data_IF_969713861477
#
_entry.id   IF_969713861477
#
_cell.length_a   1.000
_cell.length_b   1.000
_cell.length_c   1.000
_cell.angle_alpha   90.00
_cell.angle_beta   90.00
_cell.angle_gamma   90.00
#
_symmetry.space_group_name_H-M   'P 1'
#
loop_
_entity.id
_entity.type
_entity.pdbx_description
1 polymer ?
#
# COMPACT_ATOMS: atom_id res chain seq x y z
N UNK A 1 18.40 -7.28 -69.78
CA UNK A 1 18.73 -7.68 -68.99
C UNK A 1 17.63 -8.12 -67.63
N UNK A 2 17.16 -8.89 -67.37
CA UNK A 2 16.02 -8.90 -65.71
C UNK A 2 16.80 -9.25 -64.75
N UNK A 3 17.22 -7.55 -63.95
CA UNK A 3 17.39 -7.33 -62.93
C UNK A 3 16.29 -8.44 -61.78
N UNK A 4 17.84 -9.50 -61.36
CA UNK A 4 17.18 -10.42 -60.05
C UNK A 4 16.98 -9.91 -58.88
N UNK A 5 15.60 -9.10 -58.92
CA UNK A 5 14.64 -8.46 -57.58
C UNK A 5 14.21 -8.87 -56.34
N UNK A 6 14.40 -10.65 -56.63
CA UNK A 6 14.03 -11.29 -55.42
C UNK A 6 15.04 -11.00 -53.82
N UNK A 7 16.19 -10.40 -54.32
CA UNK A 7 17.04 -10.12 -52.64
C UNK A 7 16.86 -9.34 -52.65
N UNK A 8 16.50 -8.16 -53.23
CA UNK A 8 16.08 -6.65 -52.93
C UNK A 8 15.07 -6.67 -51.89
N UNK A 9 13.57 -7.89 -52.50
CA UNK A 9 12.54 -7.73 -51.77
C UNK A 9 12.49 -8.17 -50.16
N UNK A 10 13.64 -9.31 -50.47
CA UNK A 10 13.88 -9.99 -49.03
C UNK A 10 14.68 -9.21 -47.96
N UNK A 11 15.47 -8.64 -48.40
CA UNK A 11 15.86 -6.90 -47.77
C UNK A 11 14.96 -6.30 -46.87
N UNK A 12 14.52 -5.16 -47.83
CA UNK A 12 13.36 -4.69 -47.53
C UNK A 12 12.22 -5.38 -46.48
N UNK A 13 11.49 -6.46 -46.71
CA UNK A 13 11.05 -7.09 -46.11
C UNK A 13 11.41 -7.10 -44.47
N UNK A 14 12.79 -8.30 -44.55
CA UNK A 14 13.62 -8.07 -43.31
C UNK A 14 13.59 -6.75 -42.28
N UNK A 15 13.84 -5.58 -43.18
CA UNK A 15 13.87 -4.22 -42.48
C UNK A 15 12.38 -3.70 -41.68
N UNK A 16 11.51 -4.08 -42.60
CA UNK A 16 10.02 -3.57 -42.12
C UNK A 16 9.91 -4.54 -40.89
N UNK A 17 10.20 -5.86 -41.39
CA UNK A 17 9.74 -6.83 -40.39
C UNK A 17 10.64 -6.10 -38.99
N UNK A 18 11.52 -6.50 -38.76
CA UNK A 18 12.25 -5.53 -37.69
C UNK A 18 12.07 -4.52 -37.01
N UNK A 19 11.79 -3.53 -38.11
CA UNK A 19 11.10 -2.11 -37.42
C UNK A 19 9.95 -2.44 -36.58
N UNK A 20 9.13 -3.36 -37.64
CA UNK A 20 7.63 -3.23 -36.51
C UNK A 20 7.70 -4.47 -35.20
N UNK A 21 8.74 -5.36 -35.34
CA UNK A 21 8.86 -5.97 -34.26
C UNK A 21 9.73 -5.19 -32.73
N UNK A 22 10.43 -3.95 -33.38
CA UNK A 22 10.67 -3.20 -32.18
C UNK A 22 10.09 -2.25 -31.82
N UNK A 23 8.74 -2.03 -32.76
CA UNK A 23 7.63 -0.77 -31.88
C UNK A 23 7.17 -1.90 -30.85
N UNK A 24 6.78 -3.18 -31.11
CA UNK A 24 5.81 -3.80 -30.60
C UNK A 24 6.24 -4.27 -29.33
N UNK A 25 7.72 -4.08 -29.36
CA UNK A 25 8.38 -4.38 -27.92
C UNK A 25 8.30 -3.23 -27.11
N UNK A 26 8.63 -2.10 -27.77
CA UNK A 26 8.17 -0.53 -26.87
C UNK A 26 6.88 -0.62 -26.82
N UNK A 27 6.12 -0.67 -27.48
CA UNK A 27 4.74 -0.40 -26.90
C UNK A 27 4.14 -1.25 -25.67
N UNK A 28 4.24 -2.80 -25.57
CA UNK A 28 4.14 -3.25 -24.99
C UNK A 28 4.96 -2.89 -23.82
N UNK A 29 6.21 -3.06 -23.58
CA UNK A 29 6.83 -2.36 -22.26
C UNK A 29 6.39 -1.00 -21.59
N UNK A 30 5.91 -0.31 -22.95
CA UNK A 30 4.97 0.89 -22.17
C UNK A 30 3.41 0.20 -21.62
N UNK A 31 2.98 0.11 -22.10
CA UNK A 31 1.83 -0.59 -21.76
C UNK A 31 1.89 -1.67 -20.72
N UNK A 32 2.84 -2.32 -20.29
CA UNK A 32 2.83 -3.06 -19.09
C UNK A 32 2.93 -1.97 -17.82
N UNK A 33 4.05 -1.05 -17.91
CA UNK A 33 4.26 0.46 -17.18
C UNK A 33 2.92 0.99 -16.78
N UNK A 34 2.15 1.38 -17.93
CA UNK A 34 1.00 1.78 -17.54
C UNK A 34 -0.11 1.00 -16.67
N UNK A 35 -0.35 -0.30 -17.03
CA UNK A 35 -1.41 -1.52 -16.61
C UNK A 35 -0.93 -1.36 -15.42
N UNK A 36 0.41 -1.47 -14.81
CA UNK A 36 0.47 -1.73 -13.66
C UNK A 36 0.30 -0.57 -12.80
N UNK A 37 0.38 0.49 -13.36
CA UNK A 37 0.67 2.10 -12.50
C UNK A 37 -1.10 2.00 -12.42
N UNK A 38 -1.83 1.75 -13.12
CA UNK A 38 -3.21 1.46 -12.87
C UNK A 38 -3.46 0.65 -12.10
N UNK A 39 -3.65 -0.45 -12.37
CA UNK A 39 -3.72 -1.49 -11.07
C UNK A 39 -3.66 -1.15 -9.80
N UNK A 40 -2.20 -0.64 -9.68
CA UNK A 40 -1.76 -0.10 -8.32
C UNK A 40 -2.82 0.88 -7.81
N UNK A 41 -3.10 2.24 -8.79
CA UNK A 41 -3.85 3.28 -8.75
C UNK A 41 -5.85 2.51 -7.98
N UNK A 42 -6.24 1.50 -8.83
CA UNK A 42 -7.29 1.27 -8.22
C UNK A 42 -7.26 0.17 -7.16
N UNK A 43 -6.24 -0.58 -6.41
CA UNK A 43 -6.16 -0.57 -5.63
C UNK A 43 -6.11 -0.35 -4.33
N UNK A 44 -4.95 0.71 -4.15
CA UNK A 44 -4.64 1.56 -2.64
C UNK A 44 -5.61 2.91 -2.70
N UNK A 45 -6.00 3.26 -1.26
CA UNK A 45 -6.70 4.09 -0.74
C UNK A 45 -7.83 4.31 -1.95
N UNK A 46 -8.97 3.33 -1.95
CA UNK A 46 -10.02 3.46 -2.82
C UNK A 46 -10.73 3.88 -1.85
N UNK A 47 -12.43 4.62 -2.47
CA UNK A 47 -13.36 5.13 -1.78
C UNK A 47 -13.71 4.68 -0.55
N UNK A 48 -14.20 3.43 -0.90
CA UNK A 48 -14.71 2.50 -0.12
C UNK A 48 -13.78 1.90 1.44
N UNK A 49 -12.11 2.04 0.93
CA UNK A 49 -11.24 1.36 2.25
C UNK A 49 -10.77 2.57 2.80
N UNK A 50 -10.78 4.22 2.39
CA UNK A 50 -10.67 5.29 2.81
C UNK A 50 -12.04 5.72 4.17
N UNK A 51 -13.21 5.30 3.51
CA UNK A 51 -14.29 5.08 4.56
C UNK A 51 -14.02 4.13 5.75
N UNK A 52 -13.53 2.94 5.29
CA UNK A 52 -13.53 1.89 6.66
C UNK A 52 -12.21 2.67 7.54
N UNK A 53 -11.26 3.36 6.79
CA UNK A 53 -10.15 3.33 7.58
C UNK A 53 -10.47 4.76 8.52
N UNK A 54 -11.22 5.84 8.05
CA UNK A 54 -11.20 6.46 8.74
C UNK A 54 -12.63 6.25 9.89
N UNK A 55 -13.48 5.09 9.85
CA UNK A 55 -14.33 4.90 10.69
C UNK A 55 -13.23 4.02 11.78
N UNK A 56 -12.58 3.48 11.49
CA UNK A 56 -11.57 2.30 12.54
C UNK A 56 -10.61 3.56 13.27
N UNK A 57 -10.39 4.53 12.39
CA UNK A 57 -9.27 5.26 13.06
C UNK A 57 -10.50 6.27 13.90
N UNK A 58 -11.54 6.55 13.88
CA UNK A 58 -12.46 7.43 14.44
C UNK A 58 -12.53 6.22 16.25
N UNK A 59 -12.99 4.77 15.50
CA UNK A 59 -12.95 4.05 16.81
C UNK A 59 -11.52 3.95 17.90
N UNK A 60 -10.90 4.04 17.16
CA UNK A 60 -8.93 4.31 17.69
C UNK A 60 -9.04 5.50 19.22
N UNK A 61 -9.35 7.08 18.53
CA UNK A 61 -9.65 8.04 18.79
C UNK A 61 -10.33 8.13 19.67
N UNK A 62 -11.65 7.49 19.99
CA UNK A 62 -12.70 7.53 21.24
C UNK A 62 -12.45 6.43 22.06
N UNK A 63 -11.33 5.88 22.33
CA UNK A 63 -10.90 4.91 23.29
C UNK A 63 -10.25 4.35 23.70
N UNK A 64 -8.85 4.54 22.45
CA UNK A 64 -7.53 3.45 22.89
C UNK A 64 -6.63 3.93 22.20
N UNK A 65 -6.80 5.58 21.89
CA UNK A 65 -5.10 6.46 21.43
C UNK A 65 -4.55 5.88 22.01
N UNK A 66 -4.36 6.78 23.33
CA UNK A 66 -3.42 7.11 24.32
C UNK A 66 -2.63 5.69 24.38
N UNK A 67 -3.19 4.45 24.70
CA UNK A 67 -3.26 2.93 25.00
C UNK A 67 -2.04 2.36 23.42
N UNK A 68 -2.73 2.73 22.54
CA UNK A 68 -2.18 2.16 21.39
C UNK A 68 -0.57 3.16 20.83
N UNK A 69 -0.57 4.35 21.38
CA UNK A 69 0.32 5.33 21.27
C UNK A 69 1.38 4.95 21.93
N UNK A 70 1.11 4.46 23.21
CA UNK A 70 1.83 4.69 24.73
C UNK A 70 2.96 3.08 24.60
N UNK A 71 1.90 2.16 23.76
CA UNK A 71 2.45 0.57 23.18
C UNK A 71 3.68 1.01 21.79
N UNK A 72 3.03 1.71 21.11
CA UNK A 72 4.22 2.16 20.07
C UNK A 72 5.38 2.76 20.55
N UNK A 73 5.37 3.51 21.36
CA UNK A 73 6.22 4.11 22.09
C UNK A 73 7.20 3.15 22.67
N UNK A 74 6.42 2.13 23.03
CA UNK A 74 7.67 0.73 24.31
C UNK A 74 7.84 -0.07 22.97
N UNK A 75 7.16 -1.19 22.64
CA UNK A 75 7.15 -2.12 22.15
C UNK A 75 7.58 -1.90 20.58
N UNK A 76 7.03 -1.13 19.71
CA UNK A 76 7.42 -0.32 18.61
C UNK A 76 8.38 0.06 18.35
N UNK A 77 9.56 0.10 19.35
CA UNK A 77 10.74 1.05 18.87
C UNK A 77 11.33 0.08 18.41
N UNK A 78 11.74 -1.28 18.38
CA UNK A 78 12.53 -2.38 17.58
C UNK A 78 11.82 -1.76 15.70
N UNK A 79 10.20 -2.62 16.08
CA UNK A 79 9.70 -2.49 14.53
C UNK A 79 9.02 -1.56 14.13
N UNK A 80 8.92 -0.68 14.55
CA UNK A 80 8.37 1.22 14.13
C UNK A 80 6.88 0.79 13.38
N UNK A 81 6.18 -0.38 13.88
CA UNK A 81 4.84 -0.71 14.25
C UNK A 81 4.19 -1.19 14.93
N UNK A 82 3.15 -1.51 15.12
CA UNK A 82 1.87 -2.11 16.32
C UNK A 82 1.30 -2.79 15.19
N UNK A 83 0.50 -4.36 15.53
CA UNK A 83 -0.04 -4.79 14.60
C UNK A 83 -1.84 -5.05 15.62
N UNK A 84 -2.45 -4.13 14.84
CA UNK A 84 -4.28 -4.39 15.32
C UNK A 84 -4.87 -5.49 14.97
N UNK A 85 -4.14 -5.85 14.12
CA UNK A 85 -5.45 -7.19 12.88
C UNK A 85 -5.90 -8.50 14.04
N UNK A 86 -5.40 -8.15 15.55
CA UNK A 86 -6.18 -9.92 16.14
C UNK A 86 -6.67 -8.87 17.38
N UNK A 87 -6.98 -7.62 17.26
CA UNK A 87 -7.91 -6.62 18.41
C UNK A 87 -7.63 -7.00 19.61
N UNK A 88 -6.53 -7.17 20.24
CA UNK A 88 -5.58 -7.39 21.42
C UNK A 88 -6.08 -6.58 22.35
N UNK A 89 -6.98 -7.43 23.67
CA UNK A 89 -7.28 -6.66 25.00
C UNK A 89 -6.52 -5.56 25.47
N UNK A 90 -4.90 -5.94 25.57
CA UNK A 90 -4.39 -4.91 26.06
C UNK A 90 -4.19 -3.44 25.38
N UNK A 91 -4.68 -3.32 24.66
CA UNK A 91 -4.81 -2.03 23.38
C UNK A 91 -6.09 -1.41 23.22
N UNK A 92 -7.03 -2.13 23.19
CA UNK A 92 -8.77 -2.02 23.12
C UNK A 92 -9.58 -2.08 24.13
N UNK A 93 -10.07 -1.39 24.99
CA UNK A 93 -11.14 -1.37 25.89
C UNK A 93 -12.46 -2.31 25.67
N UNK A 94 -12.47 -2.89 24.46
CA UNK A 94 -13.64 -3.77 23.58
C UNK A 94 -13.20 -4.24 22.53
N UNK A 95 -12.45 -5.82 23.38
CA UNK A 95 -11.49 -6.12 21.41
C UNK A 95 -12.65 -6.90 20.98
N UNK A 96 -13.83 -7.69 21.45
CA UNK A 96 -14.93 -8.24 20.60
C UNK A 96 -15.86 -7.08 19.95
N UNK A 97 -15.85 -6.11 19.93
CA UNK A 97 -16.47 -4.60 19.22
C UNK A 97 -15.10 -4.38 18.16
N UNK A 98 -14.53 -4.25 18.54
CA UNK A 98 -13.13 -4.05 17.47
C UNK A 98 -12.79 -5.62 16.23
N UNK A 99 -13.16 -6.27 17.13
CA UNK A 99 -12.90 -7.67 15.95
C UNK A 99 -14.22 -7.69 14.95
N UNK A 100 -15.78 -7.64 15.68
CA UNK A 100 -16.60 -7.38 14.56
C UNK A 100 -16.65 -5.65 14.18
N UNK A 101 -15.90 -4.67 14.20
CA UNK A 101 -15.97 -3.25 13.11
C UNK A 101 -14.95 -4.14 12.55
N UNK A 102 -13.71 -5.07 12.31
CA UNK A 102 -12.51 -5.57 11.68
C UNK A 102 -13.79 -6.29 10.45
N UNK A 103 -14.30 -7.37 10.90
CA UNK A 103 -14.83 -8.02 9.75
C UNK A 103 -16.00 -7.13 9.34
N UNK A 104 -16.81 -6.54 9.91
CA UNK A 104 -18.01 -5.09 9.32
C UNK A 104 -16.88 -4.78 7.83
N UNK A 105 -16.26 -4.31 8.36
CA UNK A 105 -15.25 -3.22 7.34
C UNK A 105 -14.27 -3.64 6.22
N UNK A 106 -15.14 -5.23 6.45
CA UNK A 106 -14.10 -6.26 5.64
C UNK A 106 -12.51 -5.77 5.42
N UNK A 107 -11.40 -5.74 7.20
CA UNK A 107 -10.41 -5.40 7.34
C UNK A 107 -9.70 -7.02 7.09
N UNK A 108 -8.82 -6.65 6.68
CA UNK A 108 -7.63 -8.34 6.95
C UNK A 108 -6.65 -7.81 8.10
N UNK A 109 -5.78 -7.14 7.81
CA UNK A 109 -4.88 -6.67 8.46
C UNK A 109 -4.79 -5.28 8.66
N UNK A 110 -4.38 -4.77 9.67
CA UNK A 110 -4.46 -3.76 10.36
C UNK A 110 -3.03 -2.87 11.30
N UNK A 111 -2.12 -1.97 10.54
CA UNK A 111 -0.96 -1.61 11.54
C UNK A 111 -0.83 -0.60 11.87
N UNK A 112 -0.61 0.05 13.21
CA UNK A 112 -0.65 1.77 13.29
C UNK A 112 1.30 1.56 13.27
N UNK A 113 1.48 2.98 13.10
CA UNK A 113 3.03 3.24 12.91
C UNK A 113 3.14 5.02 13.78
N UNK A 114 3.95 5.68 13.21
CA UNK A 114 4.59 6.51 13.50
C UNK A 114 4.21 7.05 12.20
N UNK A 115 3.32 8.74 11.52
CA UNK A 115 3.21 9.55 10.56
C UNK A 115 4.59 9.07 9.57
N UNK A 116 6.23 9.44 10.27
CA UNK A 116 6.96 9.57 9.68
C UNK A 116 7.66 8.11 9.52
N UNK A 117 7.03 7.33 8.12
CA UNK A 117 7.84 5.90 8.08
C UNK A 117 9.37 5.74 7.68
N UNK A 118 10.15 6.81 7.41
CA UNK A 118 11.43 6.56 7.41
C UNK A 118 12.19 5.29 8.09
N UNK A 119 11.56 5.07 9.39
CA UNK A 119 12.23 4.28 10.32
C UNK A 119 11.31 2.61 9.99
N UNK A 120 10.18 2.45 9.58
CA UNK A 120 9.12 1.62 9.17
C UNK A 120 10.21 1.38 7.86
N UNK A 121 10.40 1.77 6.77
CA UNK A 121 10.81 1.61 5.44
C UNK A 121 12.40 1.21 5.63
N UNK A 122 13.36 1.22 6.54
CA UNK A 122 14.60 1.07 6.63
C UNK A 122 14.63 -0.42 7.20
N UNK A 123 13.30 -0.80 8.37
CA UNK A 123 13.36 -2.13 8.68
C UNK A 123 12.21 -2.96 8.19
N UNK A 124 11.51 -2.33 6.85
CA UNK A 124 10.23 -3.17 6.21
C UNK A 124 10.73 -5.04 5.97
N UNK A 125 11.93 -5.01 5.39
CA UNK A 125 12.43 -6.38 5.06
C UNK A 125 12.45 -7.40 6.15
N UNK A 126 12.50 -6.81 7.44
CA UNK A 126 12.51 -7.88 8.67
C UNK A 126 10.75 -7.85 9.43
N UNK A 127 10.47 -6.39 8.62
CA UNK A 127 8.97 -6.49 9.61
C UNK A 127 8.06 -7.84 8.81
N UNK A 128 7.37 -8.25 10.31
CA UNK A 128 6.15 -9.35 9.42
C UNK A 128 5.38 -8.95 8.84
N UNK A 129 5.03 -8.44 7.58
CA UNK A 129 3.70 -8.62 7.08
C UNK A 129 4.08 -9.07 5.75
N UNK A 130 2.91 -8.77 4.81
CA UNK A 130 2.80 -9.62 3.39
C UNK A 130 3.59 -8.87 2.50
N UNK A 131 4.51 -9.14 1.54
CA UNK A 131 4.78 -9.01 0.48
C UNK A 131 4.13 -7.54 -0.30
N UNK A 132 2.95 -8.05 -0.39
CA UNK A 132 2.33 -6.66 -1.31
C UNK A 132 2.00 -5.58 -0.12
N UNK A 133 1.98 -5.26 1.06
CA UNK A 133 1.59 -4.63 1.80
C UNK A 133 2.64 -3.72 2.11
N UNK A 134 3.66 -4.23 2.02
CA UNK A 134 5.13 -4.17 2.16
C UNK A 134 5.22 -3.26 0.57
N UNK A 135 4.97 -3.22 -0.80
CA UNK A 135 5.03 -2.80 -1.89
C UNK A 135 3.71 -1.56 -1.65
N UNK A 136 2.89 -1.31 -0.95
CA UNK A 136 1.99 -0.33 -0.79
C UNK A 136 2.33 0.22 0.18
N UNK A 137 3.25 0.25 1.39
CA UNK A 137 3.58 1.47 1.91
C UNK A 137 4.93 1.88 1.31
N UNK A 138 5.71 1.63 0.84
CA UNK A 138 6.88 2.06 -0.19
C UNK A 138 5.92 3.31 -1.18
N UNK A 139 4.44 3.72 -1.03
CA UNK A 139 3.89 3.82 -2.08
C UNK A 139 3.43 5.36 -1.04
N UNK A 140 3.33 5.52 -0.01
CA UNK A 140 2.67 5.77 0.94
C UNK A 140 3.54 7.36 1.14
N UNK A 141 2.99 8.58 0.97
CA UNK A 141 3.35 9.46 0.94
C UNK A 141 3.74 10.21 2.51
N UNK A 142 4.56 10.23 2.91
CA UNK A 142 4.25 10.61 4.56
C UNK A 142 5.25 12.44 4.75
N UNK A 143 4.61 12.97 5.88
CA UNK A 143 5.41 14.05 6.14
C UNK A 143 6.49 13.47 7.47
N UNK A 144 7.65 14.00 7.46
CA UNK A 144 8.98 13.82 8.32
C UNK A 144 9.14 14.49 9.27
N UNK A 145 9.44 13.86 10.27
CA UNK A 145 9.64 14.16 11.70
C UNK A 145 8.41 15.44 12.07
N UNK A 146 7.12 14.72 12.11
CA UNK A 146 5.86 15.15 12.68
C UNK A 146 5.77 13.98 13.79
N UNK A 147 5.41 14.54 14.66
CA UNK A 147 4.91 13.72 16.12
C UNK A 147 3.50 13.70 15.60
N UNK A 148 2.93 12.80 14.58
CA UNK A 148 1.21 12.08 14.19
C UNK A 148 1.49 10.77 14.17
N UNK A 149 0.23 10.17 14.02
CA UNK A 149 0.64 8.66 13.96
C UNK A 149 -0.40 8.21 12.41
N UNK A 150 -0.32 7.16 11.97
CA UNK A 150 -0.79 6.91 10.76
C UNK A 150 -1.71 5.51 11.18
N UNK A 151 -2.27 4.67 10.46
CA UNK A 151 -3.51 3.42 10.09
C UNK A 151 -2.73 3.18 9.09
N UNK A 152 -2.46 2.06 8.64
CA UNK A 152 -2.32 1.38 7.57
C UNK A 152 -3.24 0.04 6.81
N UNK A 153 -4.34 -0.26 6.61
CA UNK A 153 -5.12 -0.86 6.65
C UNK A 153 -4.94 -2.35 5.31
N UNK A 154 -4.92 -3.47 5.15
CA UNK A 154 -5.10 -4.34 3.93
C UNK A 154 -6.47 -4.94 4.36
N UNK A 155 -7.05 -4.74 2.97
CA UNK A 155 -8.89 -5.22 3.52
C UNK A 155 -8.50 -6.57 2.94
N UNK A 156 -9.55 -7.42 3.07
CA UNK A 156 -10.12 -9.25 2.38
C UNK A 156 -10.13 -9.60 0.96
N UNK A 157 -10.41 -7.92 0.51
CA UNK A 157 -11.00 -8.05 -1.19
C UNK A 157 -9.12 -7.69 -1.91
N UNK A 158 -7.90 -7.59 -1.18
CA UNK A 158 -6.28 -7.37 -1.87
C UNK A 158 -6.31 -5.44 -1.97
N UNK A 159 -7.65 -4.74 -1.93
CA UNK A 159 -6.95 -3.50 -1.43
C UNK A 159 -6.17 -3.27 -0.28
N UNK A 160 -5.82 -1.52 -0.21
CA UNK A 160 -5.16 -0.87 0.76
C UNK A 160 -5.47 0.02 1.29
N UNK A 161 -5.59 0.93 2.83
CA UNK A 161 -5.39 2.47 2.68
C UNK A 161 -5.06 2.37 4.30
N UNK A 162 -4.79 4.00 3.85
CA UNK A 162 -3.69 4.21 4.72
C UNK A 162 -4.38 5.55 5.53
N UNK A 163 -4.58 6.00 6.42
CA UNK A 163 -5.46 7.32 7.16
C UNK A 163 -4.06 7.79 8.26
N UNK A 164 -3.78 9.35 8.46
CA UNK A 164 -3.51 10.06 9.36
C UNK A 164 -4.26 9.45 10.79
N UNK A 165 -4.06 9.29 11.64
CA UNK A 165 -4.91 9.20 12.90
C UNK A 165 -4.17 10.77 13.60
N UNK A 166 -5.04 11.40 13.90
CA UNK A 166 -5.14 12.77 14.86
C UNK A 166 -5.44 12.20 16.01
N UNK A 167 -4.82 13.03 17.49
CA UNK A 167 -5.55 12.57 18.38
C UNK A 167 -6.59 13.65 18.82
N UNK A 168 -7.51 14.12 19.79
CA UNK A 168 -8.23 15.05 19.83
C UNK A 168 -7.84 16.76 20.06
N UNK A 169 -7.73 17.05 19.21
CA UNK A 169 -6.98 18.81 19.19
C UNK A 169 -6.23 19.00 17.68
N UNK A 170 -5.89 18.08 16.75
CA UNK A 170 -5.28 18.57 15.62
C UNK A 170 -6.18 19.04 14.29
N UNK A 171 -6.34 20.78 14.60
CA UNK A 171 -6.45 21.40 12.86
C UNK A 171 -5.53 21.10 12.25
#
# INVERSE_FOLDING_TARGET
>A
MKKNNKGFVLVETLIVSVFVLTTLVFLFVEFRKVKQGFDTSFTYNTVTGMYAASNFASYIKDGSYETIVNALKTDGKNTHYIDLSECPAQLFAEPIYCGRLKDTLNMSHMYFTDEDLSFLLRNLNSADMNPTTKKYIKTIKYDKDVSRYRLIIEFKDNTYASIKVTGHGGL
#
